data_IF_061733148608
#
_entry.id   IF_061733148608
#
_cell.length_a   1.000
_cell.length_b   1.000
_cell.length_c   1.000
_cell.angle_alpha   90.00
_cell.angle_beta   90.00
_cell.angle_gamma   90.00
#
_symmetry.space_group_name_H-M   'P 1'
#
loop_
_entity.id
_entity.type
_entity.pdbx_description
1 polymer ?
#
# COMPACT_ATOMS: atom_id res chain seq x y z
N UNK A 1 1.72 2.69 -17.74
CA UNK A 1 3.05 2.06 -17.82
C UNK A 1 3.88 3.36 -17.90
N UNK A 2 4.90 3.60 -17.35
CA UNK A 2 6.37 3.64 -17.56
C UNK A 2 7.21 4.09 -16.49
N UNK A 3 7.72 2.55 -15.45
CA UNK A 3 9.21 2.82 -15.32
C UNK A 3 9.64 1.12 -14.73
N UNK A 4 10.86 1.49 -15.36
CA UNK A 4 11.70 -0.29 -15.14
C UNK A 4 12.89 -0.22 -14.20
N UNK A 5 12.40 -0.76 -12.91
CA UNK A 5 13.51 -1.04 -11.66
C UNK A 5 13.17 -2.62 -11.79
N UNK A 6 14.58 -3.18 -11.90
CA UNK A 6 14.91 -4.47 -11.71
C UNK A 6 15.43 -4.51 -10.59
N UNK A 7 15.35 -5.34 -8.97
CA UNK A 7 16.02 -5.76 -8.17
C UNK A 7 15.78 -7.13 -7.67
N UNK A 8 17.32 -7.77 -7.61
CA UNK A 8 17.25 -8.88 -7.51
C UNK A 8 17.34 -9.52 -6.07
N UNK A 9 16.11 -10.86 -6.42
CA UNK A 9 16.09 -10.78 -5.36
C UNK A 9 14.11 -11.01 -4.59
N UNK A 10 13.47 -11.37 -4.90
CA UNK A 10 11.66 -11.48 -5.01
C UNK A 10 11.88 -11.29 -2.96
N UNK A 11 10.94 -9.89 -2.94
CA UNK A 11 10.15 -9.33 -1.72
C UNK A 11 8.77 -8.72 -2.36
N UNK A 12 7.93 -9.64 -2.76
CA UNK A 12 6.97 -10.14 -3.74
C UNK A 12 6.08 -8.69 -4.04
N UNK A 13 5.46 -8.34 -4.67
CA UNK A 13 4.71 -7.08 -5.04
C UNK A 13 3.13 -8.05 -4.45
N UNK A 14 2.71 -7.27 -3.59
CA UNK A 14 1.87 -7.58 -2.68
C UNK A 14 0.77 -7.29 -3.57
N UNK A 15 0.78 -7.81 -4.44
CA UNK A 15 -0.62 -7.94 -5.40
C UNK A 15 -1.66 -8.26 -4.75
N UNK A 16 -2.08 -7.54 -3.58
CA UNK A 16 -3.57 -7.98 -3.37
C UNK A 16 -4.33 -7.61 -4.73
N UNK A 17 -4.55 -9.10 -4.85
CA UNK A 17 -5.55 -9.30 -6.01
C UNK A 17 -7.31 -9.70 -5.04
N UNK A 18 -7.51 -8.27 -4.58
CA UNK A 18 -9.08 -8.39 -4.77
C UNK A 18 -9.33 -8.64 -5.72
N UNK A 19 -10.25 -9.63 -6.14
CA UNK A 19 -10.70 -10.20 -7.07
C UNK A 19 -12.30 -9.32 -7.60
N UNK A 20 -11.57 -7.97 -8.51
CA UNK A 20 -12.19 -7.09 -8.76
C UNK A 20 -13.37 -7.28 -10.01
N UNK A 21 -13.23 -9.02 -10.47
CA UNK A 21 -14.21 -9.15 -11.30
C UNK A 21 -15.25 -9.10 -10.74
N UNK A 22 -15.86 -9.27 -9.73
CA UNK A 22 -17.31 -9.32 -9.22
C UNK A 22 -18.04 -7.92 -9.07
N UNK A 23 -16.89 -7.12 -9.28
CA UNK A 23 -18.06 -5.36 -9.07
C UNK A 23 -18.07 -4.54 -10.53
N UNK A 24 -19.72 -4.33 -10.83
CA UNK A 24 -20.10 -3.24 -11.25
C UNK A 24 -19.32 -1.80 -10.96
N UNK A 25 -19.22 -1.17 -12.35
CA UNK A 25 -18.84 0.21 -12.11
C UNK A 25 -19.63 0.66 -10.86
N UNK A 26 -20.99 0.49 -10.46
CA UNK A 26 -21.56 1.33 -9.85
C UNK A 26 -20.86 1.20 -8.23
N UNK A 27 -20.37 -0.17 -7.90
CA UNK A 27 -20.33 -0.88 -6.59
C UNK A 27 -18.62 -0.38 -6.08
N UNK A 28 -17.77 -0.16 -7.33
CA UNK A 28 -16.25 0.40 -7.09
C UNK A 28 -16.16 1.77 -8.37
N UNK A 29 -16.17 2.79 -7.92
CA UNK A 29 -15.99 3.62 -8.76
C UNK A 29 -14.84 3.79 -8.32
N UNK A 30 -13.74 4.79 -9.67
CA UNK A 30 -12.47 4.98 -9.89
C UNK A 30 -11.68 4.24 -9.44
N UNK A 31 -12.00 2.36 -9.76
CA UNK A 31 -10.87 1.47 -9.35
C UNK A 31 -9.46 1.65 -9.91
N UNK A 32 -9.28 2.72 -11.22
CA UNK A 32 -8.12 2.72 -11.77
C UNK A 32 -6.95 3.55 -10.98
N UNK A 33 -7.86 4.54 -10.50
CA UNK A 33 -6.87 5.75 -9.42
C UNK A 33 -6.53 5.06 -8.22
N UNK A 34 -7.61 4.35 -7.30
CA UNK A 34 -7.25 3.72 -5.82
C UNK A 34 -6.26 2.76 -6.84
N UNK A 35 -6.39 2.00 -7.54
CA UNK A 35 -4.99 0.96 -7.94
C UNK A 35 -3.83 1.97 -7.93
N UNK A 36 -3.78 3.14 -8.35
CA UNK A 36 -2.87 3.50 -8.87
C UNK A 36 -2.19 4.76 -7.63
N UNK A 37 -3.27 4.97 -7.28
CA UNK A 37 -3.04 5.78 -5.50
C UNK A 37 -2.62 4.44 -4.33
N UNK A 38 -2.43 3.70 -4.61
CA UNK A 38 -2.45 2.66 -3.65
C UNK A 38 -0.91 2.14 -4.01
N UNK A 39 -0.74 1.97 -5.08
CA UNK A 39 0.82 2.03 -5.42
C UNK A 39 1.80 2.32 -5.72
N UNK A 40 1.37 3.96 -5.88
CA UNK A 40 2.41 4.58 -5.47
C UNK A 40 2.50 4.65 -3.38
N UNK A 41 1.54 4.55 -2.88
CA UNK A 41 1.90 4.55 -1.79
C UNK A 41 2.51 3.29 -0.71
N UNK A 42 2.52 2.39 -2.00
CA UNK A 42 3.19 1.10 -1.39
C UNK A 42 4.79 0.85 -2.03
N UNK A 43 5.27 2.30 -2.66
CA UNK A 43 6.40 2.34 -3.04
C UNK A 43 6.92 3.09 -1.83
N UNK A 44 6.12 3.92 -1.82
CA UNK A 44 6.52 5.13 -0.29
C UNK A 44 6.88 4.26 0.80
N UNK A 45 5.99 3.53 0.84
CA UNK A 45 6.39 2.76 2.38
C UNK A 45 7.27 2.10 2.33
N UNK A 46 7.70 1.53 1.01
CA UNK A 46 8.76 0.49 1.08
C UNK A 46 10.17 1.23 1.31
N UNK A 47 10.12 2.43 0.67
CA UNK A 47 11.34 3.56 0.41
C UNK A 47 11.29 4.36 2.19
N UNK A 48 10.65 3.71 3.30
CA UNK A 48 10.08 4.28 4.83
C UNK A 48 9.97 5.83 4.48
N UNK A 49 9.24 5.80 3.31
CA UNK A 49 9.03 7.43 3.38
C UNK A 49 7.31 7.28 3.81
N UNK A 50 7.06 6.59 5.30
CA UNK A 50 5.87 6.39 5.73
C UNK A 50 4.90 7.91 5.80
N UNK A 51 4.89 9.17 6.70
CA UNK A 51 3.99 9.98 6.17
C UNK A 51 3.56 9.77 4.94
N UNK A 52 4.23 10.09 3.53
CA UNK A 52 4.25 10.72 2.37
C UNK A 52 2.83 9.49 1.89
N UNK A 53 3.25 7.85 2.02
CA UNK A 53 2.67 6.76 1.71
C UNK A 53 1.20 7.00 2.37
N UNK A 54 0.80 7.01 4.01
CA UNK A 54 -0.15 7.80 3.91
C UNK A 54 -1.21 8.82 3.48
N UNK A 55 -0.52 9.28 2.87
CA UNK A 55 -1.25 10.64 2.14
C UNK A 55 -2.05 9.94 0.66
N UNK A 56 -0.87 9.02 0.35
CA UNK A 56 -1.31 8.37 -1.31
C UNK A 56 -2.26 7.02 -0.90
N UNK A 57 -2.04 6.15 0.74
CA UNK A 57 -3.58 5.86 1.10
C UNK A 57 -4.50 6.66 1.45
N UNK A 58 -4.45 7.94 2.15
CA UNK A 58 -5.79 7.95 2.33
C UNK A 58 -6.28 8.93 0.84
N UNK A 59 -5.53 8.90 0.32
CA UNK A 59 -6.13 9.47 -1.41
C UNK A 59 -7.28 8.34 -1.71
N UNK A 60 -6.51 7.36 -1.56
CA UNK A 60 -7.06 5.81 -2.49
C UNK A 60 -8.54 5.89 -1.32
N UNK A 61 -8.68 6.08 -0.32
CA UNK A 61 -9.55 5.84 0.83
C UNK A 61 -10.46 6.82 0.54
N UNK A 62 -10.36 8.55 0.19
CA UNK A 62 -11.45 9.42 -0.35
C UNK A 62 -12.07 9.18 -1.81
N UNK A 63 -11.45 8.31 -2.44
CA UNK A 63 -11.90 7.60 -3.76
C UNK A 63 -12.80 6.62 -3.38
N UNK A 64 -12.34 5.48 -2.71
CA UNK A 64 -13.52 4.16 -2.17
C UNK A 64 -13.09 4.10 -0.68
N UNK A 65 -13.38 4.45 -0.11
CA UNK A 65 -13.18 4.65 1.95
C UNK A 65 -13.57 3.03 2.18
N UNK A 66 -13.96 1.78 1.02
CA UNK A 66 -14.62 0.54 1.67
C UNK A 66 -13.13 -0.23 1.19
N UNK A 67 -12.04 0.62 1.25
CA UNK A 67 -10.60 -0.22 0.42
C UNK A 67 -9.58 -0.44 2.16
N UNK A 68 -9.87 -2.02 2.22
CA UNK A 68 -9.16 -2.40 3.44
C UNK A 68 -7.64 -2.31 2.90
N UNK A 69 -7.45 -2.82 2.04
CA UNK A 69 -5.84 -2.21 1.83
C UNK A 69 -5.22 -1.10 2.34
N UNK A 70 -6.03 0.29 1.83
CA UNK A 70 -5.38 1.46 2.53
C UNK A 70 -5.49 1.37 3.52
N UNK A 71 -6.22 1.14 4.49
CA UNK A 71 -6.29 1.20 5.69
C UNK A 71 -5.56 0.51 6.61
N UNK A 72 -4.88 -0.67 6.00
CA UNK A 72 -4.36 -1.57 7.42
C UNK A 72 -2.91 -1.08 6.78
N UNK A 73 -2.50 -0.50 5.67
CA UNK A 73 -0.99 0.38 5.77
C UNK A 73 -1.00 1.77 5.91
N UNK A 74 -2.20 2.38 6.29
CA UNK A 74 -1.69 3.31 6.88
C UNK A 74 -1.64 2.98 8.59
N UNK A 75 -2.48 2.01 8.79
CA UNK A 75 -2.13 1.52 10.43
C UNK A 75 -0.70 1.02 10.55
N UNK A 76 -0.16 0.28 9.57
CA UNK A 76 1.05 -0.21 9.60
C UNK A 76 2.38 1.20 9.50
N UNK A 77 1.60 1.79 8.72
CA UNK A 77 2.88 3.12 8.73
C UNK A 77 3.03 3.77 9.57
N UNK A 78 2.12 4.00 10.29
CA UNK A 78 1.86 5.12 11.80
C UNK A 78 2.58 4.06 12.47
N UNK A 79 2.71 2.87 12.75
CA UNK A 79 3.13 1.96 13.51
C UNK A 79 4.68 1.70 13.39
N UNK A 80 4.72 1.83 12.11
CA UNK A 80 6.50 1.91 11.87
C UNK A 80 7.22 3.55 12.28
N UNK A 81 6.55 4.31 12.12
CA UNK A 81 6.71 6.17 12.60
C UNK A 81 6.71 6.25 14.17
N UNK A 82 5.79 5.32 15.14
CA UNK A 82 5.96 5.47 16.04
C UNK A 82 7.15 4.48 16.78
N UNK A 83 7.47 3.28 16.24
CA UNK A 83 8.22 2.24 16.36
C UNK A 83 9.73 1.81 14.70
N UNK A 84 10.16 2.68 14.41
CA UNK A 84 10.86 2.82 13.57
C UNK A 84 11.98 1.36 13.49
N UNK A 85 11.82 0.97 12.61
CA UNK A 85 12.32 -0.58 12.69
C UNK A 85 14.02 -0.16 12.28
N UNK A 86 14.84 -1.55 12.46
CA UNK A 86 16.30 -0.98 12.03
C UNK A 86 16.71 -0.38 11.15
N UNK A 87 18.20 0.04 10.69
CA UNK A 87 18.48 0.27 9.29
C UNK A 87 17.92 -0.86 8.49
N UNK A 88 18.23 -2.35 8.81
CA UNK A 88 18.36 -3.12 7.95
C UNK A 88 16.89 -3.29 7.77
N UNK A 89 15.48 -2.99 7.87
CA UNK A 89 14.33 -3.24 7.44
C UNK A 89 14.01 -3.41 5.84
N UNK A 90 13.87 -4.50 5.14
CA UNK A 90 13.74 -4.75 3.70
C UNK A 90 12.22 -4.31 3.53
N UNK A 91 11.20 -3.91 4.45
CA UNK A 91 10.11 -3.40 3.85
C UNK A 91 9.25 -4.50 4.19
N UNK A 92 9.71 -5.58 4.96
CA UNK A 92 8.55 -6.57 5.02
C UNK A 92 7.91 -6.16 6.72
N UNK A 93 6.84 -5.97 6.49
CA UNK A 93 6.00 -5.82 7.87
C UNK A 93 5.92 -7.40 8.78
N UNK A 94 6.57 -7.59 9.61
CA UNK A 94 6.61 -8.59 10.80
C UNK A 94 5.63 -7.94 11.99
N UNK A 95 4.35 -9.09 12.03
CA UNK A 95 3.52 -8.96 12.77
C UNK A 95 4.32 -9.02 14.16
N UNK A 96 4.66 -9.08 15.24
CA UNK A 96 4.99 -9.45 16.30
C UNK A 96 3.78 -9.46 17.56
N UNK A 97 2.96 -10.92 16.99
CA UNK A 97 2.18 -11.23 18.29
C UNK A 97 2.62 -11.27 19.56
N UNK A 98 1.56 -10.49 20.38
CA UNK A 98 1.44 -10.86 21.75
C UNK A 98 0.73 -12.41 21.93
#
# INVERSE_FOLDING_TARGET
EVDRLVVKGKTEPVAIYEVMDVYGEEEFPNVVDVCNRFRDGLGLYRARNWPEAIREFEAALKLHAGDKASQLYIERSQHLIANPPSDEWDGVWIMETK
#
